data_IF_138401230089
#
_entry.id   IF_138401230089
#
_cell.length_a   1.000
_cell.length_b   1.000
_cell.length_c   1.000
_cell.angle_alpha   90.00
_cell.angle_beta   90.00
_cell.angle_gamma   90.00
#
_symmetry.space_group_name_H-M   'P 1'
#
loop_
_entity.id
_entity.type
_entity.pdbx_description
1 polymer ?
#
# COMPACT_ATOMS: atom_id res chain seq x y z
N UNK A 1 51.06 17.89 35.13
CA UNK A 1 50.10 17.60 34.49
C UNK A 1 50.21 16.28 33.25
N UNK A 2 49.95 14.51 33.16
CA UNK A 2 50.28 14.58 31.82
C UNK A 2 49.32 14.31 30.88
N UNK A 3 49.69 14.71 29.82
CA UNK A 3 48.05 15.04 28.59
C UNK A 3 48.43 13.41 27.79
N UNK A 4 47.49 12.76 28.24
CA UNK A 4 47.89 11.02 27.60
C UNK A 4 46.29 12.42 26.33
N UNK A 5 46.80 11.97 25.27
CA UNK A 5 46.28 12.13 23.90
C UNK A 5 45.66 10.72 23.59
N UNK A 6 44.50 10.61 23.83
CA UNK A 6 43.28 9.15 23.22
C UNK A 6 43.97 9.29 21.70
N UNK A 7 44.26 8.17 21.29
CA UNK A 7 44.08 7.74 19.47
C UNK A 7 42.98 6.73 19.47
N UNK A 8 41.95 7.59 19.35
CA UNK A 8 40.51 7.22 18.80
C UNK A 8 40.99 6.45 17.72
N UNK A 9 40.86 4.91 17.79
CA UNK A 9 40.88 3.63 16.54
C UNK A 9 39.12 3.81 15.88
N UNK A 10 39.56 4.59 14.89
CA UNK A 10 38.53 4.01 13.65
C UNK A 10 38.90 2.74 13.73
N UNK A 11 37.60 2.13 13.63
CA UNK A 11 37.49 0.48 13.50
C UNK A 11 37.15 0.77 12.58
N UNK A 12 38.01 -0.31 11.21
CA UNK A 12 37.43 -0.28 10.33
C UNK A 12 36.37 -1.26 10.34
N UNK A 13 35.08 -1.00 10.00
CA UNK A 13 33.93 -2.13 9.68
C UNK A 13 34.43 -2.69 8.17
N UNK A 14 34.67 -4.09 8.34
CA UNK A 14 34.81 -4.80 7.52
C UNK A 14 33.36 -5.01 6.83
N UNK A 15 33.60 -4.73 5.90
CA UNK A 15 32.37 -4.53 4.91
C UNK A 15 31.53 -6.29 4.86
N UNK A 16 30.32 -6.35 4.96
CA UNK A 16 29.91 -7.71 5.20
C UNK A 16 29.27 -7.84 3.85
N UNK A 17 29.12 -6.96 3.32
CA UNK A 17 28.49 -7.24 1.87
C UNK A 17 29.31 -7.70 0.72
N UNK A 18 29.21 -9.03 0.41
CA UNK A 18 29.86 -9.47 -0.63
C UNK A 18 29.17 -9.18 -1.74
N UNK A 19 29.94 -8.22 -2.54
CA UNK A 19 29.79 -8.12 -4.01
C UNK A 19 30.31 -8.73 -4.87
N UNK A 20 29.44 -9.42 -5.72
CA UNK A 20 30.01 -10.33 -6.89
C UNK A 20 30.70 -9.71 -7.60
N UNK A 21 31.52 -9.47 -7.68
CA UNK A 21 33.07 -8.87 -8.56
C UNK A 21 32.56 -9.43 -10.12
N UNK A 22 32.59 -11.13 -9.88
CA UNK A 22 32.74 -11.23 -11.10
C UNK A 22 31.39 -11.57 -12.31
N UNK A 23 30.12 -11.55 -11.41
CA UNK A 23 28.65 -10.89 -12.17
C UNK A 23 28.84 -9.86 -13.02
N UNK A 24 29.88 -8.43 -12.00
CA UNK A 24 30.04 -7.28 -12.39
C UNK A 24 30.95 -6.95 -13.83
N UNK A 25 32.18 -7.84 -14.04
CA UNK A 25 32.69 -7.98 -14.99
C UNK A 25 32.46 -8.55 -16.14
N UNK A 26 31.60 -9.27 -15.71
CA UNK A 26 31.35 -9.82 -17.45
C UNK A 26 30.00 -9.97 -17.68
N UNK A 27 28.91 -8.94 -16.83
CA UNK A 27 27.76 -8.53 -17.23
C UNK A 27 27.57 -7.30 -18.42
N UNK A 28 26.89 -6.96 -19.39
CA UNK A 28 26.63 -6.08 -20.00
C UNK A 28 25.66 -4.79 -19.34
N UNK A 29 25.41 -4.97 -17.80
CA UNK A 29 24.76 -4.19 -17.09
C UNK A 29 25.63 -3.71 -16.30
N UNK A 30 26.15 -2.74 -16.11
CA UNK A 30 26.41 -1.33 -15.47
C UNK A 30 25.56 -1.33 -14.42
N UNK A 31 25.14 -1.36 -12.79
CA UNK A 31 24.13 -1.13 -12.09
C UNK A 31 24.71 0.03 -11.34
N UNK A 32 24.74 1.21 -10.80
CA UNK A 32 25.19 2.49 -10.15
C UNK A 32 24.50 2.85 -9.06
N UNK A 33 24.32 2.75 -7.71
CA UNK A 33 23.95 3.01 -6.64
C UNK A 33 23.99 4.78 -6.58
N UNK A 34 23.10 5.76 -5.95
CA UNK A 34 23.72 6.78 -5.22
C UNK A 34 22.46 6.58 -4.23
N UNK A 35 22.83 7.56 -3.07
CA UNK A 35 22.44 7.95 -1.91
C UNK A 35 21.50 9.00 -2.30
N UNK A 36 20.15 9.05 -2.27
CA UNK A 36 19.61 10.33 -2.35
C UNK A 36 18.79 10.59 -1.12
N UNK A 37 18.89 11.92 -0.47
CA UNK A 37 18.31 12.39 0.80
C UNK A 37 18.65 11.39 1.98
N UNK A 38 17.60 11.36 3.20
CA UNK A 38 18.15 10.13 4.07
C UNK A 38 18.04 8.71 3.22
N UNK A 39 16.96 8.14 3.03
CA UNK A 39 16.91 6.45 3.31
C UNK A 39 16.85 6.08 1.62
N UNK A 40 16.68 7.49 0.29
CA UNK A 40 16.46 7.25 -0.41
C UNK A 40 17.58 6.78 -1.37
N UNK A 41 17.33 5.94 -2.68
CA UNK A 41 18.40 5.62 -3.39
C UNK A 41 18.17 5.92 -4.79
N UNK A 42 18.80 6.63 -5.98
CA UNK A 42 18.90 6.36 -7.05
C UNK A 42 19.52 5.16 -7.37
N UNK A 43 19.01 4.46 -8.21
CA UNK A 43 19.45 3.29 -9.26
C UNK A 43 19.80 3.66 -10.73
N UNK A 44 21.01 3.69 -11.52
CA UNK A 44 21.10 3.28 -12.68
C UNK A 44 21.38 2.56 -13.53
N UNK A 45 20.67 1.49 -14.37
CA UNK A 45 20.97 0.75 -15.02
C UNK A 45 21.58 1.08 -16.33
N UNK A 46 22.63 0.85 -16.55
CA UNK A 46 23.11 1.11 -18.14
C UNK A 46 23.49 -0.35 -19.07
N UNK A 47 23.03 -0.14 -19.89
CA UNK A 47 23.49 -1.13 -21.08
C UNK A 47 25.00 -0.67 -21.71
N UNK A 48 25.90 -1.08 -21.51
CA UNK A 48 26.89 -1.16 -21.58
C UNK A 48 27.43 -2.31 -22.79
N UNK A 49 26.62 -3.12 -23.55
CA UNK A 49 26.97 -3.70 -24.58
C UNK A 49 26.72 -3.12 -25.99
N UNK A 50 26.94 -3.57 -27.15
CA UNK A 50 26.63 -2.78 -28.00
C UNK A 50 24.94 -2.81 -29.19
N UNK A 51 24.40 -3.92 -28.50
CA UNK A 51 23.35 -3.96 -28.85
C UNK A 51 22.38 -3.64 -27.57
N UNK A 52 20.74 -3.22 -28.31
CA UNK A 52 19.58 -3.11 -27.36
C UNK A 52 19.25 -4.37 -26.59
N UNK A 53 18.68 -4.05 -25.32
CA UNK A 53 18.61 -5.53 -24.36
C UNK A 53 17.08 -5.32 -23.72
N UNK A 54 15.63 -6.36 -23.81
CA UNK A 54 14.80 -6.26 -23.36
C UNK A 54 14.47 -6.75 -22.10
N UNK A 55 14.62 -6.31 -21.05
CA UNK A 55 14.46 -6.27 -19.32
C UNK A 55 13.51 -7.35 -19.03
N UNK A 56 12.98 -7.68 -18.49
CA UNK A 56 11.51 -8.06 -18.06
C UNK A 56 11.57 -7.20 -16.88
N UNK A 57 11.14 -6.31 -15.93
CA UNK A 57 11.06 -5.46 -15.28
C UNK A 57 10.48 -6.29 -13.73
N UNK A 58 9.35 -7.19 -13.72
CA UNK A 58 8.39 -7.85 -12.64
C UNK A 58 9.28 -8.31 -11.74
N UNK A 59 9.42 -7.70 -10.43
CA UNK A 59 10.12 -8.91 -9.29
C UNK A 59 11.78 -8.25 -9.24
N UNK A 60 12.19 -6.95 -10.43
CA UNK A 60 13.03 -6.75 -10.05
C UNK A 60 13.08 -5.28 -9.22
N UNK A 61 14.60 -4.73 -9.53
CA UNK A 61 14.44 -2.99 -8.90
C UNK A 61 13.22 -1.70 -9.94
N UNK A 62 13.63 -2.22 -10.88
CA UNK A 62 12.34 -1.35 -11.80
C UNK A 62 11.01 -1.48 -11.85
N UNK A 63 10.68 -2.70 -10.93
CA UNK A 63 9.27 -2.91 -10.41
C UNK A 63 8.86 -1.65 -9.85
N UNK A 64 7.54 -1.39 -9.99
CA UNK A 64 6.72 -0.12 -9.19
C UNK A 64 6.43 -1.13 -8.20
N UNK A 65 5.93 -2.31 -7.80
CA UNK A 65 5.58 -3.68 -7.30
C UNK A 65 6.51 -3.15 -5.57
N UNK A 66 5.65 -3.56 -4.90
CA UNK A 66 6.77 -3.03 -2.96
C UNK A 66 7.27 -4.66 -3.04
N UNK A 67 8.54 -5.00 -3.79
CA UNK A 67 9.70 -6.19 -3.79
C UNK A 67 10.88 -5.58 -3.44
N UNK A 68 11.81 -6.46 -3.31
CA UNK A 68 13.07 -6.39 -2.86
C UNK A 68 14.10 -5.77 -4.07
N UNK A 69 13.99 -4.47 -4.02
CA UNK A 69 14.76 -3.54 -4.78
C UNK A 69 16.39 -3.48 -4.18
N UNK A 70 17.08 -3.58 -2.88
CA UNK A 70 18.27 -3.33 -2.81
C UNK A 70 17.92 -4.55 -1.25
N UNK A 71 19.53 -4.43 -0.54
CA UNK A 71 19.90 -5.04 0.10
C UNK A 71 20.49 -4.31 1.08
N UNK A 72 19.78 -4.24 2.55
CA UNK A 72 20.33 -2.72 3.34
C UNK A 72 21.23 -4.01 4.92
N UNK A 73 22.00 -3.60 4.99
CA UNK A 73 23.06 -3.84 6.22
C UNK A 73 22.96 -2.63 7.16
N UNK A 74 22.83 -2.80 8.46
CA UNK A 74 23.52 -2.61 9.44
C UNK A 74 24.49 -3.30 10.27
N UNK A 75 25.52 -2.61 10.62
CA UNK A 75 26.67 -3.24 11.64
C UNK A 75 27.11 -4.60 11.25
N UNK A 76 27.11 -4.95 9.94
CA UNK A 76 27.56 -6.37 8.78
C UNK A 76 26.14 -7.48 8.69
N UNK A 77 24.90 -6.78 9.62
CA UNK A 77 23.52 -7.74 9.64
C UNK A 77 22.88 -7.28 8.48
N UNK A 78 22.30 -8.39 7.47
CA UNK A 78 21.42 -7.82 6.08
C UNK A 78 20.37 -7.52 7.80
N UNK A 79 19.47 -6.65 7.08
CA UNK A 79 18.19 -6.08 7.55
C UNK A 79 17.03 -6.96 6.53
N UNK A 80 16.18 -7.19 7.23
CA UNK A 80 15.06 -7.84 7.13
C UNK A 80 14.24 -7.40 5.85
N UNK A 81 13.92 -8.06 5.17
CA UNK A 81 12.61 -7.53 3.97
C UNK A 81 11.44 -7.25 4.24
N UNK A 82 10.43 -6.32 4.13
CA UNK A 82 9.29 -6.48 4.38
C UNK A 82 7.83 -6.14 3.50
N UNK A 83 8.59 -6.65 2.14
CA UNK A 83 7.94 -6.26 0.96
C UNK A 83 7.11 -7.95 0.94
N UNK A 84 6.55 -7.67 -0.38
CA UNK A 84 6.18 -9.06 -0.83
C UNK A 84 6.87 -9.75 -1.85
N UNK A 85 6.90 -11.14 -1.90
CA UNK A 85 7.30 -12.29 -2.72
C UNK A 85 6.62 -12.57 -3.63
N UNK A 86 6.89 -12.50 -5.63
CA UNK A 86 6.08 -12.81 -6.53
C UNK A 86 6.29 -13.73 -7.17
N UNK A 87 5.62 -15.04 -6.95
CA UNK A 87 5.25 -16.12 -8.37
C UNK A 87 4.71 -15.62 -9.59
N UNK A 88 5.65 -15.49 -10.36
CA UNK A 88 5.78 -14.57 -11.91
C UNK A 88 5.25 -15.72 -12.83
N UNK A 89 4.86 -15.24 -13.61
CA UNK A 89 3.68 -15.91 -15.14
C UNK A 89 5.34 -15.83 -15.98
N UNK A 90 5.90 -16.76 -16.61
CA UNK A 90 7.25 -16.30 -17.62
C UNK A 90 6.41 -17.02 -18.70
N UNK A 91 5.55 -16.95 -19.33
CA UNK A 91 4.96 -17.30 -20.78
C UNK A 91 3.70 -16.04 -20.72
N UNK A 92 3.33 -15.80 -21.83
CA UNK A 92 1.96 -14.58 -22.73
C UNK A 92 2.59 -13.43 -22.16
N UNK A 93 3.36 -13.67 -22.10
CA UNK A 93 4.10 -12.03 -21.37
C UNK A 93 3.79 -10.64 -22.69
N UNK A 94 3.42 -10.24 -22.22
CA UNK A 94 3.06 -8.62 -22.73
C UNK A 94 4.20 -7.59 -23.10
N UNK A 95 4.33 -6.48 -23.61
CA UNK A 95 5.68 -5.85 -24.29
C UNK A 95 5.50 -4.88 -22.71
N UNK A 96 4.57 -4.67 -22.11
CA UNK A 96 4.48 -3.76 -20.95
C UNK A 96 4.87 -4.23 -19.47
N UNK A 97 5.29 -5.66 -19.90
CA UNK A 97 6.23 -6.46 -18.94
C UNK A 97 7.97 -5.78 -18.97
N UNK A 98 8.23 -5.43 -20.23
CA UNK A 98 9.68 -5.32 -20.24
C UNK A 98 10.03 -4.18 -20.45
N UNK A 99 11.70 -3.94 -20.27
CA UNK A 99 11.97 -2.57 -20.31
C UNK A 99 12.83 -2.68 -21.08
N UNK A 100 12.80 -1.87 -22.78
CA UNK A 100 13.93 -1.71 -23.48
C UNK A 100 15.38 -0.90 -23.24
N UNK A 101 16.30 -1.16 -23.70
CA UNK A 101 17.59 -0.40 -23.23
C UNK A 101 18.14 -0.46 -23.94
N UNK A 102 18.24 0.91 -25.33
CA UNK A 102 19.37 0.92 -26.47
C UNK A 102 21.14 0.46 -25.89
N UNK A 103 22.21 0.29 -26.49
CA UNK A 103 23.58 0.37 -26.70
C UNK A 103 24.02 2.01 -25.74
N UNK A 104 24.54 1.81 -24.75
CA UNK A 104 25.09 2.99 -23.97
C UNK A 104 23.53 3.65 -23.54
N UNK A 105 22.34 3.40 -23.26
CA UNK A 105 21.69 3.86 -22.57
C UNK A 105 21.77 3.72 -21.31
N UNK A 106 20.96 4.84 -20.40
CA UNK A 106 21.21 4.58 -19.08
C UNK A 106 19.09 4.87 -18.65
N UNK A 107 19.02 3.57 -17.75
CA UNK A 107 17.47 3.75 -17.16
C UNK A 107 17.33 3.88 -15.70
N UNK A 108 17.29 5.06 -15.17
CA UNK A 108 17.22 5.66 -13.82
C UNK A 108 15.82 5.39 -12.83
N UNK A 109 16.48 4.76 -11.61
CA UNK A 109 14.63 4.97 -10.96
C UNK A 109 14.95 5.03 -9.83
N UNK A 110 14.48 5.44 -9.01
CA UNK A 110 14.82 6.12 -7.66
C UNK A 110 13.37 5.66 -6.91
N UNK A 111 13.97 4.97 -5.64
CA UNK A 111 13.10 4.73 -4.15
C UNK A 111 13.47 4.74 -3.27
N UNK A 112 12.86 4.70 -1.91
CA UNK A 112 13.27 4.70 -0.34
C UNK A 112 13.38 3.37 -0.11
N UNK A 113 14.38 2.80 0.37
CA UNK A 113 14.84 1.82 1.35
C UNK A 113 14.17 1.36 2.11
N UNK A 114 13.68 2.46 3.29
CA UNK A 114 12.71 2.95 4.19
C UNK A 114 11.54 2.08 4.26
N UNK A 115 11.14 2.33 3.07
CA UNK A 115 9.74 1.54 2.31
C UNK A 115 9.40 0.12 3.05
N UNK A 116 10.36 -0.67 2.68
CA UNK A 116 10.65 -1.93 2.70
C UNK A 116 11.30 -2.44 3.69
N UNK A 117 12.37 -1.80 4.36
CA UNK A 117 13.11 -2.11 5.36
C UNK A 117 13.06 -1.69 6.75
N UNK A 118 13.55 -2.34 7.80
CA UNK A 118 13.02 -1.53 8.71
C UNK A 118 14.06 -0.38 9.17
N UNK A 119 14.36 1.17 9.17
CA UNK A 119 15.53 1.56 9.33
C UNK A 119 15.00 2.19 10.49
N UNK A 120 14.28 2.15 11.14
CA UNK A 120 13.81 3.43 12.13
C UNK A 120 15.21 3.20 13.75
N UNK A 121 15.61 2.40 13.75
CA UNK A 121 17.00 2.41 14.78
C UNK A 121 17.94 3.51 14.15
N UNK A 122 17.97 4.04 12.69
CA UNK A 122 18.88 4.96 12.35
C UNK A 122 20.51 3.78 12.44
N UNK A 123 20.92 5.24 12.08
CA UNK A 123 22.65 4.87 11.70
C UNK A 123 23.87 5.03 10.82
N UNK A 124 24.80 4.31 10.95
CA UNK A 124 25.27 3.67 9.16
C UNK A 124 25.00 2.77 8.34
N UNK A 125 24.28 2.55 7.43
CA UNK A 125 24.09 1.42 6.75
C UNK A 125 24.67 1.33 5.29
N UNK A 126 24.78 0.24 4.92
CA UNK A 126 25.36 -0.37 3.44
C UNK A 126 24.24 -0.75 2.74
N UNK A 127 24.03 -0.16 1.51
CA UNK A 127 23.17 -0.54 0.78
C UNK A 127 23.94 -1.15 -0.60
N UNK A 128 23.12 -2.25 -1.12
CA UNK A 128 23.29 -2.87 -2.80
C UNK A 128 22.37 -3.47 -3.42
N UNK A 129 22.50 -3.68 -4.81
CA UNK A 129 21.63 -4.46 -5.13
C UNK A 129 22.24 -5.34 -6.13
N UNK A 130 22.04 -6.88 -6.15
CA UNK A 130 22.52 -7.53 -7.05
C UNK A 130 21.62 -8.89 -7.44
N UNK A 131 21.80 -9.47 -8.48
CA UNK A 131 20.82 -10.39 -9.13
C UNK A 131 21.16 -10.72 -10.51
N UNK A 132 19.99 -10.90 -10.99
CA UNK A 132 19.64 -10.98 -12.93
C UNK A 132 18.23 -10.99 -13.09
N UNK A 133 18.06 -10.25 -14.13
CA UNK A 133 17.61 -9.57 -14.65
C UNK A 133 16.49 -10.84 -15.85
N UNK A 134 15.97 -11.32 -15.96
CA UNK A 134 15.50 -11.96 -17.68
C UNK A 134 15.18 -11.12 -18.64
N UNK A 135 15.52 -11.74 -19.64
CA UNK A 135 15.22 -11.02 -20.67
C UNK A 135 14.84 -11.69 -22.07
N UNK A 136 14.28 -11.19 -23.21
CA UNK A 136 13.70 -11.42 -24.29
C UNK A 136 14.31 -10.87 -25.72
N UNK A 137 14.42 -11.22 -26.86
CA UNK A 137 14.80 -10.72 -28.28
C UNK A 137 13.87 -9.79 -27.96
N UNK A 138 14.71 -8.28 -29.09
CA UNK A 138 14.04 -7.53 -29.10
C UNK A 138 12.85 -7.76 -29.87
N UNK A 139 12.36 -8.04 -31.05
CA UNK A 139 11.27 -8.89 -31.46
C UNK A 139 10.10 -9.70 -30.93
N UNK A 140 10.46 -10.06 -30.29
CA UNK A 140 9.65 -11.20 -28.98
C UNK A 140 9.62 -10.67 -27.80
N UNK A 141 8.71 -11.58 -27.08
CA UNK A 141 7.74 -11.48 -25.19
C UNK A 141 8.30 -12.53 -24.73
N UNK A 142 8.89 -13.66 -25.39
CA UNK A 142 9.42 -14.71 -24.99
C UNK A 142 10.67 -14.74 -24.28
N UNK A 143 10.84 -15.26 -22.73
CA UNK A 143 12.04 -15.28 -21.83
C UNK A 143 13.13 -15.88 -23.03
N UNK A 144 14.21 -15.58 -23.27
CA UNK A 144 15.50 -16.15 -23.58
C UNK A 144 16.27 -16.63 -23.55
N UNK A 145 16.53 -15.92 -21.88
CA UNK A 145 17.74 -15.83 -20.88
C UNK A 145 17.63 -15.08 -19.97
N UNK A 146 18.58 -15.35 -18.83
CA UNK A 146 19.24 -14.27 -18.02
C UNK A 146 20.44 -13.94 -17.96
N UNK A 147 20.31 -12.22 -17.13
CA UNK A 147 21.83 -11.42 -17.53
C UNK A 147 21.85 -11.35 -16.13
N UNK A 148 22.89 -11.54 -15.05
CA UNK A 148 23.35 -10.99 -13.66
C UNK A 148 23.56 -9.79 -13.78
N UNK A 149 23.38 -9.15 -12.85
CA UNK A 149 23.81 -7.87 -12.52
C UNK A 149 24.77 -8.33 -11.07
N UNK A 150 25.38 -6.91 -10.33
CA UNK A 150 25.61 -6.21 -9.29
C UNK A 150 26.18 -4.84 -9.39
N UNK A 151 25.62 -3.81 -8.32
CA UNK A 151 25.73 -2.58 -8.11
C UNK A 151 26.90 -2.45 -7.09
N UNK A 152 27.55 -1.37 -7.32
CA UNK A 152 28.66 -0.62 -6.08
C UNK A 152 27.60 -0.89 -4.91
N UNK A 153 28.20 -1.02 -3.82
CA UNK A 153 28.46 -0.87 -2.50
C UNK A 153 28.09 0.78 -1.75
N UNK A 154 26.90 1.68 -1.77
CA UNK A 154 26.82 2.55 -0.97
C UNK A 154 26.78 2.94 0.52
N UNK A 155 27.91 3.71 0.81
CA UNK A 155 27.18 3.44 2.78
C UNK A 155 27.10 4.88 3.47
N UNK A 156 25.77 5.01 3.83
CA UNK A 156 25.62 6.35 4.15
C UNK A 156 24.91 6.50 5.56
N UNK A 157 24.17 7.26 6.46
CA UNK A 157 23.94 7.72 7.78
C UNK A 157 22.63 7.94 7.55
N UNK A 158 21.33 7.11 8.13
CA UNK A 158 19.95 7.39 8.06
C UNK A 158 19.92 7.63 9.67
N UNK A 159 18.99 8.64 9.44
CA UNK A 159 18.10 9.46 10.30
C UNK A 159 16.72 8.76 10.45
N UNK A 160 16.89 7.68 11.98
CA UNK A 160 16.14 6.85 11.98
C UNK A 160 14.20 7.11 12.20
N UNK A 161 14.28 8.07 12.94
CA UNK A 161 12.76 9.38 12.90
C UNK A 161 12.12 8.93 11.08
N UNK A 162 12.97 9.84 10.51
CA UNK A 162 12.55 10.30 8.91
C UNK A 162 12.27 8.92 8.29
N UNK A 163 13.32 8.00 8.57
CA UNK A 163 12.74 6.41 7.91
C UNK A 163 11.69 5.99 8.61
N UNK A 164 11.63 5.86 9.92
CA UNK A 164 10.13 5.84 10.18
C UNK A 164 9.00 6.09 10.18
N UNK A 165 9.22 7.65 9.36
CA UNK A 165 7.83 8.42 8.88
C UNK A 165 7.46 7.61 7.05
N UNK A 166 8.68 7.50 6.34
CA UNK A 166 8.74 6.88 5.03
C UNK A 166 8.13 5.58 5.47
N UNK A 167 8.97 4.89 6.09
CA UNK A 167 7.76 3.45 6.56
C UNK A 167 6.34 3.74 6.52
N UNK A 168 5.99 4.87 7.85
CA UNK A 168 4.48 4.33 8.10
C UNK A 168 3.50 5.17 7.06
N UNK A 169 4.09 6.05 6.42
CA UNK A 169 3.37 6.66 5.52
C UNK A 169 2.75 5.47 4.28
N UNK A 170 4.20 4.29 4.09
CA UNK A 170 4.20 3.75 2.92
C UNK A 170 2.89 2.58 3.38
N UNK A 171 3.19 2.47 4.59
CA UNK A 171 2.24 0.71 5.28
C UNK A 171 1.23 1.71 5.09
N UNK A 172 0.63 3.00 5.66
CA UNK A 172 -0.79 3.28 5.66
C UNK A 172 -1.48 3.38 4.11
N UNK A 173 -0.61 4.06 3.38
CA UNK A 173 -1.05 3.71 1.93
C UNK A 173 -2.11 2.64 1.64
N UNK A 174 -0.98 1.71 1.84
CA UNK A 174 -0.93 0.12 1.34
C UNK A 174 -2.49 -0.67 1.97
N UNK A 175 -2.05 -0.02 3.26
CA UNK A 175 -3.90 -0.61 4.09
C UNK A 175 -5.08 0.26 3.55
N UNK A 176 -4.91 1.52 3.50
CA UNK A 176 -5.92 2.37 2.51
C UNK A 176 -6.75 1.48 1.30
N UNK A 177 -5.46 1.34 0.86
CA UNK A 177 -5.97 0.74 -0.78
C UNK A 177 -6.39 -0.80 -0.55
N UNK A 178 -5.90 -1.51 0.14
CA UNK A 178 -6.56 -2.78 0.62
C UNK A 178 -7.97 -2.73 0.84
N UNK A 179 -8.05 -1.67 2.09
CA UNK A 179 -9.62 -1.54 2.36
C UNK A 179 -10.71 -1.02 1.54
N UNK A 180 -9.67 0.07 0.56
CA UNK A 180 -10.90 0.89 -0.45
C UNK A 180 -10.95 -1.11 -1.17
N UNK A 181 -10.05 -1.40 -1.84
CA UNK A 181 -10.71 -3.00 -2.37
C UNK A 181 -11.39 -3.91 -1.50
N UNK A 182 -11.33 -3.62 -0.39
CA UNK A 182 -12.21 -4.60 0.20
C UNK A 182 -14.07 -4.02 0.54
N UNK A 183 -13.77 -2.62 0.65
CA UNK A 183 -14.96 -1.73 0.69
C UNK A 183 -15.87 -2.34 -0.69
N UNK A 184 -15.05 -2.25 -1.67
CA UNK A 184 -15.91 -2.76 -3.12
C UNK A 184 -17.25 -3.93 -2.71
N UNK A 185 -15.82 -4.87 -2.64
CA UNK A 185 -16.43 -6.42 -2.01
C UNK A 185 -17.37 -6.16 -1.48
N UNK A 186 -17.58 -5.43 0.18
CA UNK A 186 -18.50 -5.74 0.63
C UNK A 186 -19.71 -5.05 0.12
N UNK A 187 -19.77 -3.66 -0.38
CA UNK A 187 -20.64 -2.88 -0.75
C UNK A 187 -21.17 -3.98 -2.47
N UNK A 188 -20.71 -4.06 -2.96
CA UNK A 188 -21.17 -5.15 -4.03
C UNK A 188 -22.15 -6.19 -3.21
N UNK A 189 -21.90 -7.03 -2.08
CA UNK A 189 -22.34 -8.19 -1.70
C UNK A 189 -23.93 -7.77 -0.87
N UNK A 190 -23.50 -6.43 -0.15
CA UNK A 190 -24.60 -5.62 0.55
C UNK A 190 -25.41 -5.08 -0.79
N UNK A 191 -25.30 -4.35 -1.66
CA UNK A 191 -26.01 -4.30 -2.61
C UNK A 191 -26.93 -5.24 -3.04
N UNK A 192 -26.81 -5.81 -3.40
CA UNK A 192 -27.11 -7.19 -3.74
C UNK A 192 -27.89 -7.74 -2.66
N UNK A 193 -27.62 -7.74 -1.75
CA UNK A 193 -28.69 -8.54 -0.52
C UNK A 193 -29.44 -7.30 -0.06
N UNK A 194 -29.38 -5.87 0.14
CA UNK A 194 -30.32 -5.01 0.13
C UNK A 194 -31.17 -5.81 -0.61
N UNK A 195 -30.98 -5.75 -2.42
CA UNK A 195 -32.24 -6.27 -3.33
C UNK A 195 -33.16 -7.18 -3.48
N UNK A 196 -32.33 -8.05 -2.82
CA UNK A 196 -33.13 -9.49 -3.09
C UNK A 196 -32.71 -10.73 -1.48
N UNK A 197 -32.11 -10.01 -0.73
CA UNK A 197 -31.62 -10.84 0.35
C UNK A 197 -33.21 -10.94 1.39
N UNK A 198 -32.89 -11.61 2.48
CA UNK A 198 -33.85 -11.85 3.04
C UNK A 198 -34.49 -10.52 3.73
N UNK A 199 -36.03 -10.29 3.95
CA UNK A 199 -36.44 -9.03 4.22
C UNK A 199 -36.24 -9.04 5.87
N UNK A 200 -36.53 -9.96 6.45
CA UNK A 200 -35.74 -10.08 8.05
C UNK A 200 -34.24 -9.14 8.18
N UNK A 201 -33.28 -9.24 7.48
CA UNK A 201 -31.97 -8.45 7.59
C UNK A 201 -32.45 -7.08 7.07
N UNK A 202 -33.47 -6.86 6.16
CA UNK A 202 -33.69 -5.16 5.93
C UNK A 202 -34.35 -4.66 7.12
N UNK A 203 -35.25 -5.57 7.79
CA UNK A 203 -36.34 -5.47 8.64
C UNK A 203 -35.51 -4.79 10.08
N UNK A 204 -34.23 -5.55 10.33
CA UNK A 204 -33.41 -5.77 11.80
C UNK A 204 -32.73 -4.35 11.30
N UNK A 205 -32.09 -4.02 10.33
CA UNK A 205 -30.86 -2.62 10.12
C UNK A 205 -31.86 -1.32 9.41
N UNK A 206 -33.12 -1.41 8.63
CA UNK A 206 -33.15 -0.44 7.99
C UNK A 206 -35.15 -0.43 8.59
N UNK A 207 -35.48 -1.27 9.75
CA UNK A 207 -36.91 -1.43 9.76
C UNK A 207 -37.73 -1.40 8.85
N UNK A 208 -37.52 -1.54 7.66
CA UNK A 208 -38.59 -1.72 6.35
C UNK A 208 -37.58 -3.02 5.74
N UNK A 209 -39.07 -3.48 5.13
CA UNK A 209 -38.10 -4.20 3.39
C UNK A 209 -38.92 -4.13 2.39
N UNK A 210 -39.96 -2.65 2.54
CA UNK A 210 -40.43 -2.80 1.19
C UNK A 210 -39.64 -2.43 0.03
N UNK A 211 -40.20 -2.12 -1.68
CA UNK A 211 -39.17 -2.40 -2.28
C UNK A 211 -38.66 -0.79 -2.90
N UNK A 212 -39.41 0.01 -2.48
CA UNK A 212 -38.93 1.57 -2.12
C UNK A 212 -37.32 1.57 -0.97
N UNK A 213 -37.80 1.03 0.24
CA UNK A 213 -36.73 0.92 1.01
C UNK A 213 -35.07 -0.36 0.11
N UNK A 214 -35.19 -1.26 0.12
CA UNK A 214 -34.80 -1.93 -0.79
C UNK A 214 -33.77 -1.43 -1.69
N UNK A 215 -34.66 -0.98 -2.78
CA UNK A 215 -33.65 0.13 -3.78
C UNK A 215 -33.07 1.56 -3.37
N UNK A 216 -33.68 1.84 -2.19
CA UNK A 216 -32.66 3.11 -1.60
C UNK A 216 -31.49 2.67 -1.24
N UNK A 217 -31.29 1.47 -0.39
CA UNK A 217 -30.31 0.89 0.40
C UNK A 217 -29.42 0.38 -0.66
N UNK A 218 -29.81 -0.45 -1.64
CA UNK A 218 -29.17 -0.89 -2.76
C UNK A 218 -28.44 0.14 -3.49
N UNK A 219 -29.07 1.05 -3.96
CA UNK A 219 -28.33 2.50 -4.50
C UNK A 219 -27.30 3.13 -4.25
N UNK A 220 -27.52 3.32 -2.84
CA UNK A 220 -25.84 3.71 -1.70
C UNK A 220 -24.85 3.10 -2.06
N UNK A 221 -25.45 1.52 -1.95
CA UNK A 221 -24.08 0.93 -1.79
C UNK A 221 -23.68 0.43 -3.27
N UNK A 222 -24.93 0.91 -4.53
CA UNK A 222 -24.11 1.07 -5.81
C UNK A 222 -23.21 1.96 -5.72
N UNK A 223 -23.71 3.30 -5.44
CA UNK A 223 -22.81 4.44 -5.05
C UNK A 223 -21.07 4.12 -4.66
N UNK A 224 -21.04 3.62 -3.83
CA UNK A 224 -19.78 3.06 -2.87
C UNK A 224 -19.51 2.02 -3.80
N UNK A 225 -19.88 1.39 -4.61
CA UNK A 225 -19.54 0.19 -5.04
C UNK A 225 -18.64 1.04 -6.51
N UNK A 226 -19.06 2.07 -6.79
CA UNK A 226 -18.34 3.36 -7.78
C UNK A 226 -17.03 3.72 -7.26
N UNK A 227 -16.85 4.21 -5.88
CA UNK A 227 -16.44 5.50 -5.32
C UNK A 227 -14.88 4.32 -5.02
N UNK A 228 -15.72 2.94 -4.38
CA UNK A 228 -14.61 1.95 -3.74
C UNK A 228 -13.86 1.78 -5.04
N UNK A 229 -14.61 2.03 -6.56
CA UNK A 229 -13.69 0.81 -7.53
C UNK A 229 -12.65 1.74 -8.23
N UNK A 230 -12.11 2.86 -7.58
CA UNK A 230 -10.58 3.44 -8.21
C UNK A 230 -9.87 4.23 -6.83
N UNK A 231 -8.83 4.13 -6.59
CA UNK A 231 -8.00 4.81 -5.68
C UNK A 231 -7.19 5.82 -5.83
N UNK A 232 -6.97 6.87 -7.39
CA UNK A 232 -7.07 7.93 -8.12
C UNK A 232 -8.44 8.69 -8.95
N UNK A 233 -9.34 8.29 -8.37
CA UNK A 233 -10.16 8.97 -9.18
C UNK A 233 -11.59 8.77 -8.64
N UNK A 234 -12.84 9.69 -8.50
CA UNK A 234 -14.13 9.60 -7.94
C UNK A 234 -14.48 10.48 -7.66
N UNK A 235 -15.71 10.37 -7.03
CA UNK A 235 -16.29 11.81 -5.99
C UNK A 235 -15.69 12.61 -4.63
N UNK A 236 -14.35 11.48 -4.46
CA UNK A 236 -13.87 12.09 -3.20
C UNK A 236 -11.95 11.80 -3.30
N UNK A 237 -11.77 12.26 -2.29
CA UNK A 237 -10.24 12.16 -1.87
C UNK A 237 -9.81 11.44 -0.43
N UNK A 238 -9.25 10.32 -0.41
CA UNK A 238 -8.71 9.78 0.79
C UNK A 238 -7.70 9.72 1.60
N UNK A 239 -7.22 10.43 2.56
CA UNK A 239 -6.11 10.78 2.91
C UNK A 239 -5.81 9.78 4.13
N UNK A 240 -4.45 9.60 4.35
CA UNK A 240 -3.83 8.34 5.32
C UNK A 240 -3.59 9.18 6.74
N UNK A 241 -3.66 10.07 6.24
CA UNK A 241 -2.85 11.35 7.65
C UNK A 241 -3.55 12.48 8.06
N UNK A 242 -4.02 12.94 8.94
CA UNK A 242 -4.72 13.59 9.37
C UNK A 242 -4.73 14.98 9.24
N UNK A 243 -5.39 15.60 8.14
CA UNK A 243 -5.36 16.98 7.27
C UNK A 243 -6.62 17.93 7.94
N UNK A 244 -7.04 18.00 8.77
CA UNK A 244 -7.75 18.77 9.52
C UNK A 244 -7.69 19.07 11.00
N UNK A 245 -6.91 17.78 11.74
CA UNK A 245 -6.65 18.02 13.08
C UNK A 245 -7.92 17.48 13.74
N UNK A 246 -8.68 16.37 13.19
CA UNK A 246 -9.87 15.86 14.58
C UNK A 246 -9.55 14.59 14.42
N UNK A 247 -8.10 13.84 14.23
CA UNK A 247 -7.69 12.58 14.76
C UNK A 247 -7.29 12.77 16.68
N UNK A 248 -8.06 11.74 17.01
CA UNK A 248 -7.53 11.61 18.45
C UNK A 248 -7.69 9.66 18.95
N UNK A 249 -7.43 9.44 19.73
CA UNK A 249 -7.29 8.04 20.13
C UNK A 249 -8.63 7.28 19.94
N UNK A 250 -9.71 8.04 20.35
CA UNK A 250 -10.70 7.17 19.89
C UNK A 250 -11.64 7.43 18.61
N UNK A 251 -11.25 8.09 17.63
CA UNK A 251 -11.84 8.12 16.30
C UNK A 251 -10.48 7.62 15.22
N UNK A 252 -11.47 6.33 14.70
CA UNK A 252 -11.03 5.85 13.63
C UNK A 252 -10.55 6.52 12.33
N UNK A 253 -11.80 7.11 11.96
CA UNK A 253 -11.78 8.06 10.33
C UNK A 253 -12.84 9.11 10.78
N UNK A 254 -12.50 9.79 9.75
CA UNK A 254 -13.59 11.20 9.36
C UNK A 254 -14.14 11.22 7.95
N UNK A 255 -14.87 11.99 7.48
CA UNK A 255 -15.26 12.69 6.59
C UNK A 255 -15.86 13.91 6.36
N UNK A 256 -15.13 14.91 5.81
CA UNK A 256 -15.93 16.67 5.63
C UNK A 256 -16.63 16.35 4.61
N UNK A 257 -17.76 16.28 4.53
CA UNK A 257 -18.61 16.20 3.71
C UNK A 257 -18.73 17.47 2.60
N UNK A 258 -18.54 18.83 3.72
CA UNK A 258 -18.92 20.12 2.42
C UNK A 258 -17.06 20.24 1.45
N UNK A 259 -15.57 19.42 1.43
CA UNK A 259 -14.92 19.51 0.98
C UNK A 259 -14.86 17.63 0.02
N UNK A 260 -15.70 17.08 0.57
CA UNK A 260 -15.45 15.69 -0.32
C UNK A 260 -14.40 15.01 0.01
N UNK A 261 -14.40 14.99 1.58
CA UNK A 261 -12.76 13.78 1.27
C UNK A 261 -13.21 13.20 2.34
N UNK A 262 -12.25 12.13 2.69
CA UNK A 262 -12.31 11.32 3.94
C UNK A 262 -10.72 11.28 4.54
N UNK A 263 -10.63 10.73 5.41
CA UNK A 263 -9.46 10.61 6.32
C UNK A 263 -9.34 9.45 7.27
N UNK A 264 -8.63 8.02 7.02
CA UNK A 264 -8.03 7.37 7.85
C UNK A 264 -7.29 7.57 9.14
N UNK A 265 -7.83 8.23 10.35
CA UNK A 265 -6.96 8.00 11.57
C UNK A 265 -5.71 6.74 11.95
N UNK A 266 -4.94 6.94 12.58
CA UNK A 266 -4.07 6.04 13.51
C UNK A 266 -4.69 4.62 13.97
N UNK A 267 -5.71 5.30 14.02
CA UNK A 267 -6.20 3.61 15.24
C UNK A 267 -6.36 2.62 14.15
N UNK A 268 -7.38 3.40 12.76
CA UNK A 268 -7.53 3.00 11.57
C UNK A 268 -6.44 1.59 10.97
N UNK A 269 -5.06 2.12 10.86
CA UNK A 269 -3.99 1.35 10.47
C UNK A 269 -3.54 0.27 11.32
N UNK A 270 -4.16 -0.06 12.84
CA UNK A 270 -4.01 -1.13 13.43
C UNK A 270 -5.54 -1.70 13.46
N UNK A 271 -6.36 -1.42 13.09
CA UNK A 271 -7.45 -2.46 13.23
C UNK A 271 -7.09 -3.63 12.05
N UNK A 272 -8.04 -4.74 12.19
CA UNK A 272 -8.43 -6.05 11.07
C UNK A 272 -8.98 -5.06 10.10
N UNK A 273 -8.50 -5.76 9.28
CA UNK A 273 -8.38 -5.35 8.02
C UNK A 273 -10.03 -5.72 7.15
N UNK A 274 -10.60 -7.36 7.87
CA UNK A 274 -12.06 -7.70 8.31
C UNK A 274 -12.18 -8.42 9.12
N UNK A 275 -13.25 -8.74 9.78
CA UNK A 275 -13.93 -9.68 11.13
C UNK A 275 -14.83 -10.43 10.64
N UNK A 276 -15.09 -11.44 11.07
CA UNK A 276 -16.07 -11.95 11.08
C UNK A 276 -16.67 -12.55 12.01
N UNK A 277 -16.57 -11.52 13.37
CA UNK A 277 -17.21 -11.35 14.74
C UNK A 277 -18.11 -10.65 14.19
N UNK A 278 -19.89 -10.81 14.34
CA UNK A 278 -20.90 -9.89 14.33
C UNK A 278 -20.59 -8.36 15.26
N UNK A 279 -20.94 -7.35 14.06
CA UNK A 279 -20.95 -6.38 14.41
C UNK A 279 -19.35 -5.45 14.99
N UNK A 280 -18.78 -6.09 14.38
CA UNK A 280 -17.35 -5.81 14.94
C UNK A 280 -17.15 -4.59 13.90
N UNK A 281 -15.96 -4.14 13.91
CA UNK A 281 -15.24 -2.48 13.33
C UNK A 281 -14.44 -3.37 12.74
N UNK A 282 -13.60 -2.96 11.52
CA UNK A 282 -12.58 -3.18 10.94
C UNK A 282 -12.52 -2.23 9.50
N UNK A 283 -11.39 -2.31 8.88
CA UNK A 283 -10.76 -1.45 8.25
C UNK A 283 -12.11 -1.33 6.96
N UNK A 284 -12.56 -2.40 6.40
CA UNK A 284 -13.74 -2.03 4.85
C UNK A 284 -15.03 -1.97 5.39
N UNK A 285 -15.23 -1.96 6.69
CA UNK A 285 -16.63 -1.30 7.34
C UNK A 285 -16.39 0.27 7.88
N UNK A 286 -15.20 0.19 7.85
CA UNK A 286 -14.58 2.03 8.39
C UNK A 286 -14.91 2.59 7.46
N UNK A 287 -14.51 2.32 5.95
CA UNK A 287 -14.55 2.81 4.98
C UNK A 287 -16.27 3.15 4.13
N UNK A 288 -16.74 2.16 4.55
CA UNK A 288 -18.06 2.17 3.91
C UNK A 288 -18.86 2.94 4.97
N UNK A 289 -18.54 2.89 5.65
CA UNK A 289 -19.19 4.09 7.07
C UNK A 289 -18.67 5.68 6.70
N UNK A 290 -17.51 6.03 6.36
CA UNK A 290 -17.03 7.42 5.69
C UNK A 290 -17.97 7.44 4.57
N UNK A 291 -17.80 6.65 3.66
CA UNK A 291 -18.14 7.05 2.35
C UNK A 291 -19.53 7.06 2.20
N UNK A 292 -20.51 6.70 3.63
CA UNK A 292 -21.75 7.33 3.17
C UNK A 292 -22.17 8.67 3.60
N UNK A 293 -21.41 9.24 4.45
CA UNK A 293 -21.07 10.23 4.81
C UNK A 293 -20.81 11.56 3.51
N UNK A 294 -20.33 11.32 2.76
CA UNK A 294 -20.05 11.82 1.36
C UNK A 294 -21.45 11.98 0.86
N UNK A 295 -22.08 13.56 0.30
CA UNK A 295 -22.71 13.98 -0.03
C UNK A 295 -23.59 13.40 -1.20
N UNK A 296 -22.65 13.07 -1.70
CA UNK A 296 -22.60 12.56 -3.67
C UNK A 296 -23.40 10.98 -3.20
N UNK A 297 -22.86 10.40 -2.11
CA UNK A 297 -23.50 9.34 -2.05
C UNK A 297 -24.60 9.27 -1.04
N UNK A 298 -24.59 9.63 -0.20
CA UNK A 298 -26.06 9.26 0.73
C UNK A 298 -26.17 10.64 1.43
N UNK A 299 -24.89 11.02 2.18
CA UNK A 299 -24.84 12.49 3.20
C UNK A 299 -25.40 12.12 4.34
N UNK A 300 -25.51 10.55 5.22
CA UNK A 300 -25.64 10.30 6.59
C UNK A 300 -25.05 11.09 7.67
N UNK A 301 -25.80 10.78 8.41
CA UNK A 301 -25.49 11.77 10.16
C UNK A 301 -25.78 10.50 10.91
N UNK A 302 -24.72 10.68 11.62
CA UNK A 302 -24.51 9.61 13.21
C UNK A 302 -25.68 9.80 14.21
N UNK A 303 -26.24 11.34 14.20
CA UNK A 303 -27.27 11.19 15.10
C UNK A 303 -25.89 11.63 16.45
N UNK A 304 -24.76 11.59 16.53
CA UNK A 304 -24.04 11.55 18.39
C UNK A 304 -24.49 10.09 18.68
N UNK A 305 -24.56 8.99 17.92
CA UNK A 305 -24.71 7.74 18.31
C UNK A 305 -24.08 6.71 17.37
N UNK A 306 -23.65 5.63 18.12
CA UNK A 306 -23.10 4.59 17.11
C UNK A 306 -22.95 3.17 17.83
N UNK A 307 -23.12 2.41 16.94
CA UNK A 307 -22.65 0.98 17.20
C UNK A 307 -24.36 0.03 17.39
N UNK A 308 -24.32 -1.57 17.06
CA UNK A 308 -25.57 -1.80 16.82
C UNK A 308 -26.74 -1.22 17.86
N UNK A 309 -26.49 -0.96 19.06
CA UNK A 309 -27.82 -0.85 20.00
C UNK A 309 -28.09 0.34 19.85
N UNK A 310 -27.73 1.24 19.34
CA UNK A 310 -27.54 2.36 18.89
C UNK A 310 -28.54 2.55 17.39
N UNK A 311 -28.20 1.70 16.39
CA UNK A 311 -29.10 1.52 14.79
C UNK A 311 -30.57 1.01 15.76
N UNK A 312 -30.70 -0.17 16.34
CA UNK A 312 -31.90 -0.48 16.66
C UNK A 312 -32.75 0.36 17.44
N UNK A 313 -32.32 1.73 18.10
CA UNK A 313 -33.31 2.44 18.73
C UNK A 313 -34.13 3.40 17.80
N UNK A 314 -33.25 3.44 16.67
CA UNK A 314 -33.36 4.31 15.44
C UNK A 314 -34.38 4.28 15.19
N UNK A 315 -35.48 4.84 14.17
CA UNK A 315 -36.64 4.77 13.47
C UNK A 315 -35.78 4.52 12.36
N UNK A 316 -37.37 4.21 11.23
CA UNK A 316 -36.73 3.43 10.02
C UNK A 316 -35.91 5.02 9.11
N UNK A 317 -36.90 6.17 9.56
CA UNK A 317 -36.65 7.35 8.66
C UNK A 317 -34.83 7.27 8.98
N UNK A 318 -34.61 7.81 9.92
CA UNK A 318 -33.03 7.69 10.73
C UNK A 318 -31.90 6.89 10.40
N UNK A 319 -32.96 5.57 9.96
CA UNK A 319 -31.54 4.42 9.97
C UNK A 319 -31.57 4.21 8.57
N UNK A 320 -32.33 5.05 7.35
CA UNK A 320 -31.84 5.27 6.12
C UNK A 320 -31.11 5.93 6.17
N UNK A 321 -30.46 7.30 6.73
CA UNK A 321 -29.30 8.43 7.02
C UNK A 321 -28.52 8.13 7.58
N UNK A 322 -28.63 7.16 8.34
CA UNK A 322 -27.09 6.89 9.61
C UNK A 322 -26.23 5.66 9.07
N UNK A 323 -24.80 6.40 9.29
CA UNK A 323 -24.12 5.76 8.52
C UNK A 323 -23.60 4.08 9.14
N UNK A 324 -23.51 3.96 10.60
CA UNK A 324 -23.67 2.46 11.00
C UNK A 324 -24.95 1.55 10.82
N UNK A 325 -25.93 2.11 9.83
CA UNK A 325 -26.89 1.25 9.53
C UNK A 325 -26.46 0.48 8.26
N UNK A 326 -25.88 1.36 7.37
CA UNK A 326 -25.52 0.84 6.01
C UNK A 326 -24.19 0.19 6.71
N UNK A 327 -23.34 0.41 7.26
CA UNK A 327 -22.04 -0.38 7.86
C UNK A 327 -22.34 -1.64 8.36
N UNK A 328 -23.22 -1.47 9.24
CA UNK A 328 -23.70 -3.32 10.33
C UNK A 328 -24.22 -4.07 9.99
N UNK A 329 -25.79 -3.15 8.66
CA UNK A 329 -25.90 -3.79 7.35
C UNK A 329 -24.90 -5.53 6.41
N UNK A 330 -23.98 -4.28 5.93
CA UNK A 330 -23.01 -4.84 5.09
C UNK A 330 -22.02 -5.57 5.98
N UNK A 331 -21.80 -5.77 6.84
CA UNK A 331 -21.40 -6.50 8.23
C UNK A 331 -21.63 -7.78 8.53
N UNK A 332 -23.21 -7.94 8.44
CA UNK A 332 -23.37 -8.63 9.04
C UNK A 332 -23.53 -9.67 7.45
N UNK A 333 -23.94 -9.39 6.24
CA UNK A 333 -23.97 -10.17 5.38
C UNK A 333 -22.36 -10.74 5.28
N UNK A 334 -20.66 -10.08 5.71
CA UNK A 334 -20.13 -10.36 5.48
C UNK A 334 -19.54 -11.38 6.78
N UNK A 335 -20.27 -11.60 7.88
CA UNK A 335 -20.00 -11.78 8.88
C UNK A 335 -20.81 -13.68 9.19
N UNK A 336 -22.39 -13.28 8.26
CA UNK A 336 -23.03 -15.03 8.15
C UNK A 336 -24.27 -14.33 9.58
N UNK A 337 -24.13 -13.27 9.84
CA UNK A 337 -25.31 -12.74 10.85
C UNK A 337 -26.05 -11.86 10.58
#
# INVERSE_FOLDING_TARGET
>A
MKFSIGVSLLATLASAVNVDMAKRDTSPLDVKLEAIGNSGVKAALTNTGDSAIKLFKTGTFLDKAPVEKVEVFAAGNKIDFDGIRLQIATAGLTEEAFQIVAAGETVEVEFDAAELHDLSTGGAVEIVTQGSFLYADADSTEIAGAVPFSSNSIKTEVNGEEAASVRTAFIEKRTAVNAITRCRSLAVAASSAAASGPAARMTEYFKSSTTATRNTVAAVFGRIVSECGSTTSGVSRQYCSDVYGACSSNVIAYTLPSQSYMVNCPTFFTMSAASSTCHAQDQQTTIVHEMTHLTQIRGTSDYNGYGYNFVRSLTAAQNLNHADTYTLFAQSIYAGC
#
